data_IF_526893207671
#
_entry.id   IF_526893207671
#
_cell.length_a   1.000
_cell.length_b   1.000
_cell.length_c   1.000
_cell.angle_alpha   90.00
_cell.angle_beta   90.00
_cell.angle_gamma   90.00
#
_symmetry.space_group_name_H-M   'P 1'
#
loop_
_entity.id
_entity.type
_entity.pdbx_description
1 polymer ?
#
# COMPACT_ATOMS: atom_id res chain seq x y z
N UNK A 1 19.28 42.06 15.98
CA UNK A 1 19.43 41.78 14.82
C UNK A 1 19.93 40.72 14.81
N UNK A 2 21.23 40.10 15.02
CA UNK A 2 21.62 38.65 15.28
C UNK A 2 20.08 37.96 15.93
N UNK A 3 20.09 38.27 16.77
CA UNK A 3 19.19 37.05 17.48
C UNK A 3 17.61 37.07 16.58
N UNK A 4 17.82 38.14 15.50
CA UNK A 4 16.34 38.02 14.87
C UNK A 4 16.48 36.86 13.92
N UNK A 5 18.01 36.88 12.77
CA UNK A 5 17.99 35.94 12.19
C UNK A 5 18.51 34.83 12.92
N UNK A 6 18.89 34.19 13.66
CA UNK A 6 18.81 33.51 14.66
C UNK A 6 17.17 32.27 14.88
N UNK A 7 16.16 33.27 14.93
CA UNK A 7 15.32 32.87 14.87
C UNK A 7 14.47 32.32 13.92
N UNK A 8 14.66 32.94 13.05
CA UNK A 8 14.44 32.85 11.52
C UNK A 8 14.83 31.56 11.05
N UNK A 9 16.42 31.31 11.31
CA UNK A 9 17.15 30.20 10.85
C UNK A 9 16.37 28.91 11.72
N UNK A 10 15.89 28.85 12.86
CA UNK A 10 15.67 27.99 13.85
C UNK A 10 13.42 27.38 13.54
N UNK A 11 13.35 28.65 13.11
CA UNK A 11 11.84 28.44 12.41
C UNK A 11 11.78 27.67 11.39
N UNK A 12 13.26 28.07 10.15
CA UNK A 12 12.88 27.50 9.16
C UNK A 12 14.00 26.15 9.08
N UNK A 13 14.95 25.59 9.99
CA UNK A 13 15.23 24.39 10.45
C UNK A 13 13.89 23.10 10.75
N UNK A 14 12.86 23.93 11.74
CA UNK A 14 12.02 23.06 12.28
C UNK A 14 10.63 23.38 11.05
N UNK A 15 10.46 24.32 10.27
CA UNK A 15 9.54 23.79 8.99
C UNK A 15 9.95 22.54 8.28
N UNK A 16 11.61 22.85 7.82
CA UNK A 16 12.18 21.83 7.29
C UNK A 16 11.58 20.34 7.37
N UNK A 17 12.23 20.25 9.11
CA UNK A 17 11.85 19.10 9.84
C UNK A 17 9.64 18.46 9.88
N UNK A 18 9.32 19.42 10.08
CA UNK A 18 7.84 18.83 10.34
C UNK A 18 7.74 18.53 8.35
N UNK A 19 8.24 18.97 7.46
CA UNK A 19 8.22 18.65 5.88
C UNK A 19 8.75 16.85 5.35
N UNK A 20 10.10 16.74 6.21
CA UNK A 20 10.80 15.37 6.26
C UNK A 20 9.70 14.47 7.15
N UNK A 21 9.35 14.93 8.19
CA UNK A 21 8.60 14.28 9.18
C UNK A 21 7.26 13.74 8.14
N UNK A 22 6.69 14.39 7.95
CA UNK A 22 5.32 13.89 7.31
C UNK A 22 5.52 13.80 5.73
N UNK A 23 6.58 13.50 4.86
CA UNK A 23 7.12 12.98 3.81
C UNK A 23 7.21 11.62 4.60
N UNK A 24 8.13 11.59 5.23
CA UNK A 24 8.00 10.08 5.62
C UNK A 24 7.43 9.12 6.07
N UNK A 25 6.15 9.81 6.78
CA UNK A 25 4.97 9.39 7.41
C UNK A 25 3.66 8.87 5.79
N UNK A 26 4.02 9.70 4.83
CA UNK A 26 3.41 9.53 3.91
C UNK A 26 3.90 8.13 3.29
N UNK A 27 5.39 8.26 2.79
CA UNK A 27 5.67 7.16 2.34
C UNK A 27 5.86 5.82 2.90
N UNK A 28 5.91 5.84 4.31
CA UNK A 28 5.71 4.53 4.84
C UNK A 28 4.15 4.51 4.76
N UNK A 29 3.00 4.71 5.07
CA UNK A 29 1.24 4.72 4.77
C UNK A 29 1.38 4.19 3.45
N UNK A 30 2.10 4.60 2.56
CA UNK A 30 2.10 4.24 0.62
C UNK A 30 2.94 3.11 0.66
N UNK A 31 3.97 2.76 1.40
CA UNK A 31 4.46 1.88 1.29
C UNK A 31 3.75 0.30 1.72
N UNK A 32 3.23 1.04 2.75
CA UNK A 32 2.22 -0.62 3.26
C UNK A 32 1.47 -1.19 2.51
N UNK A 33 -0.15 0.41 2.00
CA UNK A 33 -0.46 0.18 1.03
C UNK A 33 -0.35 -0.76 -0.18
N UNK A 34 1.27 -0.19 -0.91
CA UNK A 34 1.70 -1.36 -1.69
C UNK A 34 1.92 -2.80 -1.82
N UNK A 35 2.56 -3.00 -0.51
CA UNK A 35 3.28 -4.27 0.35
C UNK A 35 1.53 -5.33 0.15
N UNK A 36 0.33 -4.82 0.94
CA UNK A 36 -1.05 -4.77 1.09
C UNK A 36 -1.41 -5.22 -0.54
N UNK A 37 -1.23 -4.59 -1.06
CA UNK A 37 -1.65 -4.90 -2.71
C UNK A 37 -0.90 -5.52 -3.01
N UNK A 38 -0.06 -5.83 -3.35
CA UNK A 38 1.00 -6.95 -3.70
C UNK A 38 1.03 -8.59 -3.34
N UNK A 39 0.50 -8.62 -1.88
CA UNK A 39 -0.05 -9.68 -0.99
C UNK A 39 -1.39 -10.44 -1.49
N UNK A 40 -2.15 -8.68 -1.94
CA UNK A 40 -3.73 -9.37 -2.67
C UNK A 40 -3.50 -10.25 -3.67
N UNK A 41 -2.56 -9.58 -4.29
CA UNK A 41 -2.62 -9.81 -6.08
C UNK A 41 -2.27 -11.19 -6.23
N UNK A 42 -0.79 -11.28 -5.21
CA UNK A 42 -0.01 -12.55 -5.61
C UNK A 42 -1.47 -13.97 -5.06
N UNK A 43 -1.66 -13.54 -4.00
CA UNK A 43 -3.42 -14.32 -3.48
C UNK A 43 -3.98 -14.80 -4.58
N UNK A 44 -4.98 -13.41 -5.59
CA UNK A 44 -5.70 -13.89 -6.70
C UNK A 44 -4.71 -14.92 -7.87
N UNK A 45 -3.61 -14.60 -7.78
CA UNK A 45 -2.63 -14.79 -9.24
C UNK A 45 -2.34 -16.59 -8.88
N UNK A 46 -2.39 -17.06 -7.37
CA UNK A 46 -1.98 -18.31 -6.82
C UNK A 46 -3.01 -19.38 -7.98
N UNK A 47 -2.13 -20.43 -8.76
CA UNK A 47 -3.42 -21.33 -9.60
C UNK A 47 -3.32 -22.31 -7.96
N UNK A 48 -2.65 -22.63 -7.47
CA UNK A 48 -2.47 -23.44 -6.31
C UNK A 48 -3.70 -23.66 -5.68
N UNK A 49 -4.09 -22.18 -5.39
CA UNK A 49 -5.30 -22.00 -4.17
C UNK A 49 -6.60 -22.10 -4.74
N UNK A 50 -6.56 -21.86 -6.29
CA UNK A 50 -7.84 -22.20 -7.57
C UNK A 50 -8.05 -23.77 -7.45
N UNK A 51 -7.30 -24.68 -6.89
CA UNK A 51 -6.89 -26.00 -7.18
C UNK A 51 -7.59 -26.84 -5.46
N UNK A 52 -8.10 -25.96 -4.70
CA UNK A 52 -8.88 -26.69 -3.70
C UNK A 52 -7.62 -26.64 -2.16
N UNK A 53 -6.67 -25.75 -2.55
CA UNK A 53 -5.53 -26.04 -1.83
C UNK A 53 -5.76 -24.73 -0.33
N UNK A 54 -5.31 -25.25 0.88
CA UNK A 54 -5.83 -24.28 1.53
C UNK A 54 -4.61 -23.28 2.28
N UNK A 55 -5.24 -22.12 2.54
CA UNK A 55 -4.59 -21.31 2.89
C UNK A 55 -4.92 -20.53 4.36
N UNK A 56 -3.92 -20.77 5.20
CA UNK A 56 -3.63 -19.99 6.89
C UNK A 56 -4.40 -18.31 6.95
N UNK A 57 -5.70 -18.18 7.59
CA UNK A 57 -5.86 -16.95 7.67
C UNK A 57 -5.89 -16.79 9.32
N UNK A 58 -5.62 -15.60 9.64
CA UNK A 58 -5.90 -14.78 11.14
C UNK A 58 -6.67 -14.32 11.50
N UNK A 59 -7.24 -14.79 12.51
CA UNK A 59 -8.67 -14.24 12.80
C UNK A 59 -8.49 -13.50 13.99
N UNK A 60 -7.43 -12.93 14.45
CA UNK A 60 -7.03 -12.79 15.67
C UNK A 60 -6.53 -13.45 16.45
N UNK A 61 -5.92 -12.15 17.84
CA UNK A 61 -5.24 -12.85 18.90
C UNK A 61 -4.05 -13.66 18.83
N UNK A 62 -3.28 -13.74 17.29
CA UNK A 62 -2.19 -14.73 17.22
C UNK A 62 -3.12 -16.05 16.89
N UNK A 63 -4.48 -15.79 16.55
CA UNK A 63 -4.91 -17.21 16.27
C UNK A 63 -4.81 -17.52 14.48
N UNK A 64 -4.49 -18.86 13.85
CA UNK A 64 -4.87 -19.33 12.46
C UNK A 64 -5.90 -20.05 12.17
N UNK A 65 -6.75 -19.99 11.50
CA UNK A 65 -7.17 -21.21 11.19
C UNK A 65 -6.92 -21.06 9.55
N UNK A 66 -6.65 -22.84 8.58
CA UNK A 66 -6.91 -23.16 7.30
C UNK A 66 -8.29 -22.81 6.90
N UNK A 67 -7.88 -22.21 6.02
CA UNK A 67 -9.22 -22.11 4.99
C UNK A 67 -9.17 -21.84 3.06
N UNK A 68 -10.41 -22.33 2.47
CA UNK A 68 -10.08 -22.88 1.08
C UNK A 68 -10.75 -21.73 0.60
N UNK A 69 -10.24 -21.24 -0.14
CA UNK A 69 -10.49 -19.90 -0.68
C UNK A 69 -11.36 -20.08 -2.02
N UNK A 70 -12.89 -19.65 -2.60
CA UNK A 70 -13.49 -19.50 -3.75
C UNK A 70 -13.12 -18.70 -4.62
N UNK A 71 -11.76 -18.85 -5.72
CA UNK A 71 -11.37 -18.11 -6.15
C UNK A 71 -12.32 -17.33 -7.55
N UNK A 72 -12.81 -18.85 -7.79
CA UNK A 72 -13.91 -19.37 -9.06
C UNK A 72 -15.16 -18.32 -9.29
N UNK A 73 -15.30 -17.92 -8.14
CA UNK A 73 -16.59 -17.19 -7.52
C UNK A 73 -15.84 -15.75 -8.07
N UNK A 74 -16.82 -14.27 -7.81
CA UNK A 74 -16.67 -13.18 -7.34
C UNK A 74 -15.90 -12.86 -6.57
N UNK A 75 -15.02 -11.84 -6.03
CA UNK A 75 -14.10 -11.32 -4.71
C UNK A 75 -15.02 -10.04 -5.07
N UNK A 76 -14.76 -8.95 -3.60
CA UNK A 76 -15.07 -8.52 -3.28
C UNK A 76 -13.93 -7.53 -3.14
N UNK A 77 -14.18 -6.35 -4.29
CA UNK A 77 -13.20 -4.86 -3.83
C UNK A 77 -13.45 -3.92 -3.66
N UNK A 78 -12.86 -3.28 -2.58
CA UNK A 78 -12.78 -2.17 -1.91
C UNK A 78 -13.05 -0.70 -3.16
N UNK A 79 -13.69 0.16 -3.46
CA UNK A 79 -14.00 1.33 -4.17
C UNK A 79 -13.92 2.91 -3.50
N UNK A 80 -14.05 2.86 -2.04
CA UNK A 80 -14.06 3.64 -1.32
C UNK A 80 -15.31 3.73 -0.43
N UNK A 81 -15.28 4.74 0.57
CA UNK A 81 -15.55 4.87 1.27
C UNK A 81 -16.97 4.05 1.74
N UNK A 82 -16.38 2.83 2.30
CA UNK A 82 -17.31 1.79 2.45
C UNK A 82 -17.86 0.94 1.55
N UNK A 83 -17.94 1.28 0.57
CA UNK A 83 -18.22 0.70 -0.93
C UNK A 83 -17.41 -0.43 -1.58
N UNK A 84 -18.02 -1.50 -1.72
CA UNK A 84 -17.52 -2.63 -2.49
C UNK A 84 -17.98 -3.03 -3.31
N UNK A 85 -17.41 -3.99 -4.42
CA UNK A 85 -17.82 -4.28 -5.79
C UNK A 85 -17.36 -5.84 -6.12
N UNK A 86 -18.06 -6.68 -6.48
CA UNK A 86 -18.27 -7.83 -7.27
C UNK A 86 -17.66 -8.05 -8.38
N UNK A 87 -16.15 -8.49 -8.58
CA UNK A 87 -16.01 -8.69 -9.64
C UNK A 87 -15.02 -10.28 -9.94
N UNK A 88 -14.56 -10.55 -10.67
CA UNK A 88 -13.90 -11.81 -10.87
C UNK A 88 -12.18 -11.83 -10.75
N UNK A 89 -11.97 -12.19 -9.97
CA UNK A 89 -10.22 -12.32 -9.99
C UNK A 89 -9.32 -12.04 -10.68
N UNK A 90 -9.68 -12.18 -11.86
CA UNK A 90 -8.71 -11.30 -12.76
C UNK A 90 -8.76 -9.88 -13.18
N UNK A 91 -10.20 -9.66 -12.78
CA UNK A 91 -10.55 -8.47 -12.91
C UNK A 91 -9.81 -7.83 -11.48
N UNK A 92 -9.74 -8.28 -10.89
CA UNK A 92 -9.53 -7.76 -9.43
C UNK A 92 -7.60 -7.80 -9.50
N UNK A 93 -7.11 -8.66 -10.20
CA UNK A 93 -5.76 -8.56 -10.17
C UNK A 93 -5.45 -7.27 -11.47
N UNK A 94 -6.10 -6.78 -12.34
CA UNK A 94 -6.14 -5.76 -13.16
C UNK A 94 -6.44 -4.74 -12.28
N UNK A 95 -6.56 -4.35 -11.45
CA UNK A 95 -7.20 -3.22 -10.69
C UNK A 95 -6.16 -3.36 -9.70
N UNK A 96 -5.18 -4.22 -9.60
CA UNK A 96 -4.14 -4.33 -8.34
C UNK A 96 -3.64 -3.70 -8.85
N UNK A 97 -3.22 -4.03 -9.98
CA UNK A 97 -1.73 -3.74 -10.79
C UNK A 97 -2.08 -2.22 -11.04
N UNK A 98 -2.96 -1.95 -11.72
CA UNK A 98 -3.09 -0.44 -11.74
C UNK A 98 -2.99 0.07 -10.85
N UNK A 99 -3.45 -0.07 -9.59
CA UNK A 99 -3.38 0.85 -8.40
C UNK A 99 -2.06 0.90 -8.27
N UNK A 100 -1.66 -0.88 -7.78
CA UNK A 100 0.22 -1.11 -7.46
C UNK A 100 1.28 0.67 -8.62
N UNK A 101 1.21 0.42 -9.61
CA UNK A 101 1.73 1.24 -10.42
C UNK A 101 1.23 3.32 -9.96
N UNK A 102 0.32 3.10 -9.69
CA UNK A 102 -0.13 4.24 -9.22
C UNK A 102 0.77 4.74 -7.99
N UNK A 103 0.32 3.96 -6.87
CA UNK A 103 1.03 4.20 -6.05
C UNK A 103 2.74 4.26 -5.61
N UNK A 104 3.20 3.18 -6.56
CA UNK A 104 4.93 3.78 -7.18
C UNK A 104 5.24 4.82 -7.79
N UNK A 105 4.15 5.33 -8.86
CA UNK A 105 4.47 7.10 -9.27
C UNK A 105 4.61 7.68 -8.08
N UNK A 106 3.44 7.49 -6.94
CA UNK A 106 3.46 8.40 -5.96
C UNK A 106 4.76 8.04 -5.24
N UNK A 107 5.36 7.03 -4.56
CA UNK A 107 6.44 6.38 -4.50
C UNK A 107 8.08 7.66 -4.84
N UNK A 108 7.71 7.12 -6.00
CA UNK A 108 8.52 7.87 -7.04
C UNK A 108 8.72 9.37 -6.95
N UNK A 109 7.81 10.25 -6.51
CA UNK A 109 7.49 11.47 -6.43
C UNK A 109 8.30 12.13 -5.54
N UNK A 110 8.82 11.48 -4.04
CA UNK A 110 9.20 11.43 -3.08
C UNK A 110 10.72 11.64 -2.93
N UNK A 111 11.21 10.33 -4.07
CA UNK A 111 12.65 10.35 -4.38
C UNK A 111 13.67 11.38 -5.49
N UNK A 112 14.60 12.15 -4.61
CA UNK A 112 14.83 12.60 -5.52
C UNK A 112 15.65 12.31 -6.62
N UNK A 113 15.53 13.37 -7.77
CA UNK A 113 16.13 12.50 -9.20
C UNK A 113 17.64 12.20 -9.17
N UNK A 114 17.78 11.11 -10.15
CA UNK A 114 19.31 10.59 -9.93
C UNK A 114 19.41 9.62 -9.22
N UNK A 115 18.28 9.19 -8.04
CA UNK A 115 18.18 8.21 -6.94
C UNK A 115 17.03 7.57 -7.03
N UNK A 116 15.98 7.42 -8.24
CA UNK A 116 15.45 6.80 -8.79
C UNK A 116 15.29 5.81 -9.17
N UNK A 117 15.76 4.22 -8.51
CA UNK A 117 15.66 3.12 -8.72
C UNK A 117 14.53 2.47 -9.91
N UNK A 118 15.10 2.12 -10.73
CA UNK A 118 14.50 1.11 -11.55
C UNK A 118 13.73 -0.66 -11.23
#
# INVERSE_FOLDING_TARGET
>A
MAGEEQVDVAEQIQYIKGLIDTTEAQIQVLSRALEDMIRARSILEDASLRSSKSLRVSIGAGIYVDAKLNLEEKVMVPIGSDTYIQESAEDAVKRLKSNEEEVKDSLGSFTPRGMSSR
#
